data_IF_455075196959
#
_entry.id   IF_455075196959
#
_cell.length_a   1.000
_cell.length_b   1.000
_cell.length_c   1.000
_cell.angle_alpha   90.00
_cell.angle_beta   90.00
_cell.angle_gamma   90.00
#
_symmetry.space_group_name_H-M   'P 1'
#
loop_
_entity.id
_entity.type
_entity.pdbx_description
1 polymer ?
#
# COMPACT_ATOMS: atom_id res chain seq x y z
N UNK A 1 -6.56 11.25 -3.06
CA UNK A 1 -5.26 10.91 -2.10
C UNK A 1 -4.25 11.68 -2.12
N UNK A 2 -3.59 12.50 -1.25
CA UNK A 2 -2.53 13.21 -1.62
C UNK A 2 -1.39 12.72 -0.13
N UNK A 3 -0.13 13.23 -0.36
CA UNK A 3 1.08 12.35 0.34
C UNK A 3 0.37 12.56 2.22
N UNK A 4 -0.06 14.14 2.44
CA UNK A 4 -0.50 14.18 3.70
C UNK A 4 -1.91 13.34 4.22
N UNK A 5 -2.23 12.60 3.23
CA UNK A 5 -3.67 12.05 3.44
C UNK A 5 -2.73 10.37 3.92
N UNK A 6 -2.01 10.14 3.15
CA UNK A 6 -1.12 8.72 3.54
C UNK A 6 -0.11 8.86 4.78
N UNK A 7 0.38 9.84 5.01
CA UNK A 7 1.11 10.07 5.82
C UNK A 7 0.13 10.07 7.10
N UNK A 8 -0.96 10.37 7.61
CA UNK A 8 -1.89 10.24 8.38
C UNK A 8 -2.63 8.92 8.84
N UNK A 9 -2.70 8.28 7.53
CA UNK A 9 -2.97 6.86 7.40
C UNK A 9 -1.60 5.89 8.39
N UNK A 10 -0.53 6.62 7.96
CA UNK A 10 0.42 5.61 8.27
C UNK A 10 0.65 5.62 9.82
N UNK A 11 0.39 7.04 10.72
CA UNK A 11 0.43 7.25 11.83
C UNK A 11 -0.68 6.41 12.31
N UNK A 12 -1.93 6.83 11.75
CA UNK A 12 -3.45 5.88 12.29
C UNK A 12 -2.71 4.61 12.99
N UNK A 13 -2.14 3.80 11.90
CA UNK A 13 -1.94 2.40 11.58
C UNK A 13 -0.88 1.90 12.64
N UNK A 14 -0.23 2.92 13.01
CA UNK A 14 1.05 2.63 13.56
C UNK A 14 2.29 1.91 13.02
N UNK A 15 2.30 2.32 11.67
CA UNK A 15 3.19 1.78 11.01
C UNK A 15 4.47 2.56 10.68
N UNK A 16 5.90 1.50 10.22
CA UNK A 16 6.79 2.44 10.09
C UNK A 16 6.92 2.51 8.69
N UNK A 17 7.59 3.06 7.79
CA UNK A 17 7.79 2.91 6.47
C UNK A 17 8.15 1.75 5.96
N UNK A 18 8.51 0.53 6.22
CA UNK A 18 8.57 -0.43 5.96
C UNK A 18 7.83 -1.37 5.66
N UNK A 19 6.76 -1.37 6.73
CA UNK A 19 5.46 -1.96 7.11
C UNK A 19 4.41 -0.90 6.40
N UNK A 20 4.75 0.23 6.53
CA UNK A 20 3.06 0.86 5.60
C UNK A 20 3.43 0.40 4.18
N UNK A 21 4.64 0.10 3.39
CA UNK A 21 4.88 -0.10 2.44
C UNK A 21 4.78 -1.49 2.38
N UNK A 22 4.58 -2.55 3.04
CA UNK A 22 4.59 -3.62 2.68
C UNK A 22 3.30 -4.03 3.09
N UNK A 23 2.35 -3.48 3.70
CA UNK A 23 0.95 -3.53 3.92
C UNK A 23 0.47 -3.26 2.86
N UNK A 24 1.06 -2.15 1.79
CA UNK A 24 -0.07 -1.57 0.62
C UNK A 24 1.43 -2.46 -0.77
N UNK A 25 2.71 -3.34 -0.22
CA UNK A 25 2.88 -4.05 -1.85
C UNK A 25 3.36 -3.56 -2.41
N UNK A 26 4.43 -2.36 -1.76
CA UNK A 26 5.23 -1.07 -2.45
C UNK A 26 6.75 -1.82 -2.05
N UNK A 27 7.84 -1.38 -2.79
CA UNK A 27 8.92 -1.13 -2.22
C UNK A 27 8.99 0.11 -1.36
N UNK A 28 10.22 0.09 -0.52
CA UNK A 28 9.93 1.18 0.15
C UNK A 28 10.43 2.35 -0.51
N UNK A 29 11.34 2.29 -1.39
CA UNK A 29 11.67 3.49 -2.43
C UNK A 29 10.39 3.65 -2.73
N UNK A 30 9.58 3.10 -3.21
CA UNK A 30 7.60 3.31 -3.89
C UNK A 30 7.18 4.50 -2.99
N UNK A 31 7.07 3.92 -1.88
CA UNK A 31 6.89 4.42 -0.74
C UNK A 31 6.78 5.58 -0.22
N UNK A 32 8.49 6.23 -0.03
CA UNK A 32 9.12 7.37 0.34
C UNK A 32 9.05 8.32 -0.90
N UNK A 33 8.59 7.86 -2.20
CA UNK A 33 8.14 8.93 -3.38
C UNK A 33 6.43 9.10 -3.16
N UNK A 34 5.92 8.25 -2.74
CA UNK A 34 4.64 8.22 -2.83
C UNK A 34 4.32 9.66 -1.27
N UNK A 35 5.12 10.00 -0.53
CA UNK A 35 5.36 10.69 0.62
C UNK A 35 5.78 12.23 0.01
N UNK A 36 6.92 11.98 -0.73
CA UNK A 36 7.17 13.01 -1.35
C UNK A 36 6.66 14.04 -2.48
N UNK A 37 5.80 13.23 -2.79
CA UNK A 37 5.01 13.92 -4.09
C UNK A 37 4.13 15.17 -3.80
N UNK A 38 4.30 16.07 -4.44
CA UNK A 38 2.89 17.25 -4.56
C UNK A 38 2.29 17.05 -5.57
N UNK A 39 1.71 15.71 -5.75
CA UNK A 39 0.24 15.61 -6.68
C UNK A 39 -0.49 14.38 -5.91
N UNK A 40 -1.77 14.28 -7.22
CA UNK A 40 -2.49 13.45 -6.56
C UNK A 40 -1.40 11.97 -6.21
N UNK A 41 -1.90 11.43 -5.68
CA UNK A 41 -1.38 9.79 -5.74
C UNK A 41 -1.95 9.13 -6.43
N UNK A 42 -2.08 7.54 -6.89
CA UNK A 42 -2.71 6.74 -7.68
C UNK A 42 -3.71 6.71 -6.92
N UNK A 43 -4.89 6.36 -8.07
CA UNK A 43 -5.93 5.68 -7.63
C UNK A 43 -5.66 4.58 -6.50
N UNK A 44 -5.41 3.75 -7.12
CA UNK A 44 -4.95 1.95 -6.15
C UNK A 44 -4.36 2.41 -5.11
N UNK A 45 -3.31 3.58 -4.81
CA UNK A 45 -2.98 3.60 -3.41
C UNK A 45 -4.40 3.98 -1.91
N UNK A 46 -5.27 4.67 -2.81
CA UNK A 46 -6.36 5.58 -1.86
C UNK A 46 -6.96 4.02 -1.96
N UNK A 47 -7.04 3.25 -2.67
CA UNK A 47 -8.21 2.82 -2.99
C UNK A 47 -7.53 0.84 -1.56
N UNK A 48 -5.85 0.93 -1.71
CA UNK A 48 -5.55 -0.27 -0.76
C UNK A 48 -5.59 0.15 0.63
N UNK A 49 -5.53 1.90 0.77
CA UNK A 49 -5.62 2.14 1.80
C UNK A 49 -6.83 2.42 2.55
N UNK A 50 -7.73 2.54 2.02
CA UNK A 50 -9.34 1.91 2.17
C UNK A 50 -9.77 0.93 2.98
N UNK A 51 -9.08 -0.13 1.96
CA UNK A 51 -9.21 -1.62 2.08
C UNK A 51 -8.76 -1.88 3.59
N UNK A 52 -7.96 -1.44 4.01
CA UNK A 52 -6.90 -1.80 4.93
C UNK A 52 -7.51 -1.36 5.94
N UNK A 53 -7.83 0.01 6.06
CA UNK A 53 -9.05 0.86 7.07
C UNK A 53 -10.37 0.02 7.43
N UNK A 54 -10.72 -0.98 6.57
CA UNK A 54 -12.06 -1.40 6.69
C UNK A 54 -11.91 -2.80 6.74
N UNK A 55 -10.98 -3.20 7.15
CA UNK A 55 -9.84 -4.93 7.89
C UNK A 55 -10.25 -6.13 6.69
N UNK A 56 -9.87 -5.34 5.48
CA UNK A 56 -10.08 -6.31 4.44
C UNK A 56 -8.59 -7.08 4.12
N UNK A 57 -8.91 -8.29 4.44
CA UNK A 57 -7.41 -8.95 4.35
C UNK A 57 -7.05 -10.00 3.22
N UNK A 58 -6.10 -8.83 2.58
CA UNK A 58 -5.85 -9.62 1.16
C UNK A 58 -5.58 -10.58 1.11
N UNK A 59 -5.84 -11.78 0.40
CA UNK A 59 -4.91 -12.77 -0.18
C UNK A 59 -3.14 -12.77 -1.01
N UNK A 60 -2.62 -12.79 0.39
CA UNK A 60 -0.80 -11.96 0.01
C UNK A 60 -0.40 -13.15 -0.76
N UNK A 61 -0.69 -14.25 -0.24
CA UNK A 61 0.45 -15.36 -0.76
C UNK A 61 -0.61 -16.04 -1.73
N UNK A 62 -1.39 -16.27 -2.36
CA UNK A 62 -2.14 -16.72 -3.42
C UNK A 62 -1.69 -16.21 -5.08
N UNK A 63 -1.72 -15.10 -4.95
CA UNK A 63 -1.81 -14.42 -6.07
C UNK A 63 -0.64 -14.43 -6.69
N UNK A 64 0.63 -13.97 -5.63
CA UNK A 64 2.04 -14.04 -5.84
C UNK A 64 2.55 -15.11 -6.74
N UNK A 65 2.36 -16.11 -5.92
CA UNK A 65 2.53 -17.16 -6.11
C UNK A 65 2.98 -17.97 -7.31
N UNK A 66 1.50 -17.72 -7.70
CA UNK A 66 1.32 -18.49 -8.32
C UNK A 66 0.43 -17.86 -9.76
N UNK A 67 0.73 -16.71 -9.93
CA UNK A 67 0.91 -15.97 -11.05
C UNK A 67 1.23 -16.72 -11.57
N UNK A 68 1.87 -17.46 -11.34
CA UNK A 68 2.84 -17.91 -12.40
C UNK A 68 2.05 -18.86 -12.69
N UNK A 69 2.03 -18.86 -12.32
CA UNK A 69 1.22 -20.02 -12.42
C UNK A 69 0.84 -20.16 -12.53
N UNK A 70 0.62 -20.58 -13.12
CA UNK A 70 0.28 -21.03 -13.65
C UNK A 70 -0.57 -21.38 -14.17
N UNK A 71 0.12 -21.90 -14.18
CA UNK A 71 -0.10 -22.21 -14.49
C UNK A 71 -0.03 -22.66 -14.75
N UNK A 72 -0.27 -22.30 -14.77
CA UNK A 72 -0.44 -22.90 -14.71
C UNK A 72 -0.53 -22.45 -14.88
#
# INVERSE_FOLDING_TARGET
>A
MVAADLRAWQIRHDYTYASAADALGVSRATYARYLATNSELPRMVALACAAIDLGVDLPRDAPRGRQSSPTA
#
